data_IF_867205582740
#
_entry.id   IF_867205582740
#
_cell.length_a   1.000
_cell.length_b   1.000
_cell.length_c   1.000
_cell.angle_alpha   90.00
_cell.angle_beta   90.00
_cell.angle_gamma   90.00
#
_symmetry.space_group_name_H-M   'P 1'
#
loop_
_entity.id
_entity.type
_entity.pdbx_description
1 polymer ?
#
# COMPACT_ATOMS: atom_id res chain seq x y z
N UNK A 1 1.66 -1.27 2.65
CA UNK A 1 3.13 -1.25 2.30
C UNK A 1 4.42 -1.08 3.49
N UNK A 2 5.22 -2.06 3.78
CA UNK A 2 5.78 -1.79 4.82
C UNK A 2 6.96 -0.82 4.21
N UNK A 3 7.52 0.10 5.63
CA UNK A 3 8.41 1.65 5.57
C UNK A 3 9.73 0.77 5.90
N UNK A 4 10.60 0.65 5.36
CA UNK A 4 12.29 0.29 6.09
C UNK A 4 12.31 1.87 6.65
N UNK A 5 13.60 1.66 7.37
CA UNK A 5 14.38 2.27 7.50
C UNK A 5 15.37 2.68 7.75
N UNK A 6 16.63 3.52 8.26
CA UNK A 6 17.79 3.12 7.89
C UNK A 6 18.65 3.20 9.33
N UNK A 7 18.19 1.81 9.44
CA UNK A 7 18.17 1.35 10.73
C UNK A 7 18.12 -0.10 11.13
N UNK A 8 19.23 -0.92 11.34
CA UNK A 8 19.16 -2.59 11.60
C UNK A 8 17.84 -2.93 11.65
N UNK A 9 17.34 -3.56 11.17
CA UNK A 9 15.88 -4.24 11.27
C UNK A 9 14.61 -3.97 12.12
N UNK A 10 14.65 -2.20 11.50
CA UNK A 10 13.88 -1.61 11.66
C UNK A 10 12.84 -1.23 10.50
N UNK A 11 11.99 -0.75 11.02
CA UNK A 11 10.89 -0.35 9.53
C UNK A 11 10.02 0.77 10.49
N UNK A 12 9.51 1.82 10.05
CA UNK A 12 9.10 3.18 10.35
C UNK A 12 7.79 2.29 10.68
N UNK A 13 6.73 2.20 9.92
CA UNK A 13 5.34 1.31 9.68
C UNK A 13 4.98 0.32 8.76
N UNK A 14 3.60 0.05 9.07
CA UNK A 14 2.82 -0.38 7.72
C UNK A 14 1.73 0.14 7.52
N UNK A 15 1.51 0.54 6.51
CA UNK A 15 0.11 1.68 5.82
C UNK A 15 -0.51 0.11 5.38
N UNK A 16 -1.92 0.32 5.76
CA UNK A 16 -3.03 -0.43 5.12
C UNK A 16 -3.73 0.03 3.92
N UNK A 17 -3.46 -0.55 2.87
CA UNK A 17 -4.06 0.33 1.74
C UNK A 17 -5.70 -0.22 1.94
N UNK A 18 -6.40 1.81 1.22
CA UNK A 18 -8.11 1.11 1.37
C UNK A 18 -8.62 1.46 2.98
N UNK A 19 -7.93 1.16 3.78
CA UNK A 19 -8.12 1.01 5.41
C UNK A 19 -7.67 3.12 5.57
N UNK A 20 -9.26 3.40 5.60
CA UNK A 20 -9.23 4.86 6.50
C UNK A 20 -10.20 4.87 7.62
N UNK A 21 -10.04 5.81 8.27
CA UNK A 21 -11.22 6.11 9.18
C UNK A 21 -11.15 7.68 9.82
N UNK A 22 -11.62 7.85 10.26
CA UNK A 22 -11.95 9.74 10.94
C UNK A 22 -12.66 9.72 12.22
N UNK A 23 -12.70 10.42 13.13
CA UNK A 23 -12.94 10.75 14.21
C UNK A 23 -14.83 11.08 14.44
N UNK A 24 -15.10 11.64 13.78
CA UNK A 24 -16.56 11.76 12.93
C UNK A 24 -17.12 11.64 12.02
N UNK A 25 -18.35 11.85 11.24
CA UNK A 25 -18.97 12.63 10.08
C UNK A 25 -18.32 13.20 9.50
N UNK A 26 -17.91 14.48 10.12
CA UNK A 26 -17.62 15.71 10.08
C UNK A 26 -15.90 15.59 10.07
N UNK A 27 -15.72 15.04 9.85
CA UNK A 27 -14.00 14.74 10.86
C UNK A 27 -13.41 14.05 9.15
N UNK A 28 -12.12 14.76 8.78
CA UNK A 28 -11.29 14.28 7.85
C UNK A 28 -10.64 12.73 8.27
N UNK A 29 -11.07 12.23 7.11
CA UNK A 29 -10.02 10.62 6.93
C UNK A 29 -9.30 10.48 6.62
N UNK A 30 -8.59 9.69 7.39
CA UNK A 30 -7.07 9.16 7.31
C UNK A 30 -6.78 7.84 6.72
N UNK A 31 -5.61 7.33 6.20
CA UNK A 31 -5.51 5.95 6.04
C UNK A 31 -4.74 5.28 7.11
N UNK A 32 -4.90 4.57 7.84
CA UNK A 32 -4.27 3.69 9.01
C UNK A 32 -3.10 3.24 8.69
N UNK A 33 -1.85 3.59 9.89
CA UNK A 33 -0.34 2.95 10.03
C UNK A 33 -1.48 1.70 10.53
N UNK A 34 -0.43 0.62 10.39
CA UNK A 34 -1.46 -0.49 11.06
C UNK A 34 -0.23 -1.00 12.18
N UNK A 35 -0.73 -2.25 12.70
CA UNK A 35 0.41 -2.83 14.01
C UNK A 35 1.74 -3.34 13.47
N UNK A 36 3.06 -3.05 13.75
CA UNK A 36 4.00 -3.53 12.98
C UNK A 36 4.62 -4.57 13.44
N UNK A 37 4.83 -5.37 12.23
CA UNK A 37 5.59 -7.06 12.65
C UNK A 37 6.48 -6.55 12.39
N UNK A 38 7.01 -5.70 11.36
CA UNK A 38 7.83 -5.80 10.74
C UNK A 38 9.27 -5.47 10.91
N UNK A 39 9.62 -5.28 12.55
CA UNK A 39 10.49 -4.85 13.44
C UNK A 39 11.01 -6.38 14.18
N UNK A 40 12.25 -6.37 14.04
CA UNK A 40 13.13 -7.65 15.21
C UNK A 40 14.18 -7.25 16.13
N UNK A 41 14.51 -7.69 16.92
CA UNK A 41 15.47 -7.59 17.69
C UNK A 41 16.48 -8.59 17.66
N UNK A 42 18.10 -8.03 16.96
CA UNK A 42 19.23 -9.03 16.81
C UNK A 42 20.20 -8.86 17.80
N UNK A 43 20.48 -9.80 18.70
CA UNK A 43 21.69 -9.89 19.75
C UNK A 43 22.71 -10.62 19.35
N UNK A 44 23.84 -10.29 19.31
CA UNK A 44 25.18 -11.50 19.09
C UNK A 44 25.92 -11.06 20.48
N UNK A 45 26.31 -12.30 20.97
CA UNK A 45 26.77 -12.36 22.08
C UNK A 45 26.31 -11.54 23.73
N UNK A 46 25.00 -11.49 23.18
CA UNK A 46 24.24 -10.28 24.17
C UNK A 46 24.44 -8.77 24.06
N UNK A 47 24.51 -8.60 23.05
CA UNK A 47 24.78 -7.25 22.48
C UNK A 47 23.83 -6.77 21.68
N UNK A 48 22.92 -5.71 21.42
CA UNK A 48 21.94 -5.92 20.61
C UNK A 48 22.42 -5.30 19.30
N UNK A 49 22.12 -5.45 18.02
CA UNK A 49 22.85 -4.95 17.15
C UNK A 49 22.26 -3.26 16.67
N UNK A 50 22.73 -2.48 16.52
CA UNK A 50 22.18 -1.04 16.61
C UNK A 50 23.61 -0.29 15.09
N UNK A 51 22.55 0.87 15.06
CA UNK A 51 23.31 1.93 13.36
C UNK A 51 24.68 2.07 14.40
N UNK A 52 24.70 2.19 15.90
CA UNK A 52 26.55 2.37 16.24
C UNK A 52 27.80 1.37 16.12
N UNK A 53 27.03 0.41 16.20
CA UNK A 53 27.77 -1.24 16.49
C UNK A 53 28.07 -1.94 14.70
N UNK A 54 27.57 -0.84 13.92
CA UNK A 54 27.88 -1.99 12.57
C UNK A 54 28.78 -0.89 11.75
N UNK A 55 28.98 -1.67 10.40
CA UNK A 55 30.21 -1.44 9.28
C UNK A 55 29.53 -1.64 8.10
N UNK A 56 30.19 -1.00 7.30
CA UNK A 56 30.06 -1.51 6.14
C UNK A 56 28.44 -1.60 5.49
N UNK A 57 27.61 -0.78 6.15
CA UNK A 57 26.46 -0.79 5.97
C UNK A 57 25.80 -0.21 4.90
N UNK A 58 24.87 -0.79 3.95
CA UNK A 58 24.48 -0.88 2.62
C UNK A 58 22.76 -1.26 2.28
N UNK A 59 22.68 -0.77 1.91
CA UNK A 59 20.53 -0.88 1.03
C UNK A 59 20.61 -1.07 0.16
N UNK A 60 20.10 -1.71 -0.54
CA UNK A 60 19.95 -1.68 -2.28
C UNK A 60 18.19 -1.99 -2.44
N UNK A 61 17.65 -1.36 -3.09
CA UNK A 61 16.33 -1.42 -3.82
C UNK A 61 16.12 -2.25 -4.77
N UNK A 62 15.89 -3.92 -5.07
CA UNK A 62 16.59 -4.53 -6.43
C UNK A 62 14.69 -4.11 -6.92
N UNK A 63 14.55 -3.52 -8.08
CA UNK A 63 12.89 -3.47 -8.59
C UNK A 63 12.43 -3.87 -9.11
N UNK A 64 13.61 -4.82 -9.83
CA UNK A 64 12.52 -6.13 -10.51
C UNK A 64 12.48 -7.18 -9.85
N UNK A 65 12.46 -7.63 -8.72
CA UNK A 65 12.07 -8.41 -7.91
C UNK A 65 11.12 -8.06 -6.72
N UNK A 66 11.25 -6.72 -6.52
CA UNK A 66 10.33 -5.90 -5.77
C UNK A 66 11.67 -6.38 -3.60
N UNK A 67 12.58 -6.68 -4.01
CA UNK A 67 13.65 -7.11 -3.00
C UNK A 67 14.11 -5.84 -2.30
N UNK A 68 13.97 -5.61 -0.58
CA UNK A 68 15.24 -4.19 -0.23
C UNK A 68 15.64 -5.21 0.26
N UNK A 69 16.75 -5.31 0.14
CA UNK A 69 18.10 -5.77 0.78
C UNK A 69 19.35 -4.60 1.26
N UNK A 70 19.39 -5.05 3.02
CA UNK A 70 20.49 -4.57 3.60
C UNK A 70 21.27 -5.21 4.37
N UNK A 71 22.63 -4.67 4.24
CA UNK A 71 23.44 -5.47 4.49
C UNK A 71 24.82 -4.88 5.40
N UNK A 72 25.55 -5.39 6.17
CA UNK A 72 26.51 -4.93 7.03
C UNK A 72 27.35 -5.79 7.74
N UNK A 73 28.20 -5.20 8.52
CA UNK A 73 29.32 -6.29 9.06
C UNK A 73 29.26 -5.83 10.56
N UNK A 74 28.51 -6.42 12.14
CA UNK A 74 28.73 -6.58 13.13
C UNK A 74 29.84 -6.65 13.83
N UNK A 75 30.79 -5.25 13.89
CA UNK A 75 31.84 -5.64 15.13
C UNK A 75 33.13 -6.47 13.86
N UNK A 76 33.59 -7.69 14.13
CA UNK A 76 34.46 -8.53 13.98
C UNK A 76 33.58 -9.87 14.13
N UNK A 77 32.85 -9.84 14.48
CA UNK A 77 31.76 -10.80 14.60
C UNK A 77 31.01 -11.79 13.67
N UNK A 78 30.08 -11.20 12.81
CA UNK A 78 29.19 -11.31 11.85
C UNK A 78 29.29 -10.29 10.65
N UNK A 79 28.80 -11.22 9.29
CA UNK A 79 28.02 -10.43 8.36
C UNK A 79 26.84 -10.56 8.66
N UNK A 80 26.00 -9.63 7.50
CA UNK A 80 24.72 -9.80 8.32
C UNK A 80 23.84 -9.42 7.04
N UNK A 81 23.12 -10.11 6.06
CA UNK A 81 22.53 -9.50 4.94
C UNK A 81 21.03 -10.24 5.31
N UNK A 82 19.93 -8.92 5.18
CA UNK A 82 18.77 -9.25 4.99
C UNK A 82 17.58 -8.82 4.21
N UNK A 83 16.61 -9.55 4.00
CA UNK A 83 15.62 -8.92 2.65
C UNK A 83 13.91 -8.87 3.12
N UNK A 84 13.76 -7.71 2.45
CA UNK A 84 12.32 -7.22 3.35
C UNK A 84 11.74 -7.44 1.54
N UNK A 85 10.83 -8.24 1.95
CA UNK A 85 9.67 -8.73 0.98
C UNK A 85 8.49 -7.95 1.19
N UNK A 86 7.18 -6.94 0.67
CA UNK A 86 5.86 -6.73 0.49
C UNK A 86 5.42 -7.63 -0.50
N UNK A 87 5.21 -9.30 0.08
CA UNK A 87 4.69 -10.02 -1.11
C UNK A 87 3.49 -9.81 -1.60
N UNK A 88 3.99 -10.14 -3.47
CA UNK A 88 2.74 -9.83 -3.90
C UNK A 88 2.33 -10.91 -4.48
N UNK A 89 1.89 -12.05 -3.97
CA UNK A 89 1.44 -13.11 -4.18
C UNK A 89 0.38 -13.56 -3.04
N UNK A 90 0.88 -13.13 -2.14
CA UNK A 90 0.29 -12.92 -0.38
C UNK A 90 0.31 -11.10 0.01
N UNK A 91 -1.08 -10.80 -0.36
CA UNK A 91 -1.24 -9.21 -0.54
C UNK A 91 -1.01 -8.90 0.32
N UNK A 92 -1.53 -9.04 1.95
CA UNK A 92 -1.44 -8.79 3.39
C UNK A 92 -0.06 -9.59 4.04
N UNK A 93 0.79 -9.99 3.70
CA UNK A 93 1.65 -10.91 4.29
C UNK A 93 2.94 -9.91 3.73
N UNK A 94 4.31 -10.02 4.91
CA UNK A 94 5.49 -9.70 4.32
C UNK A 94 6.44 -10.84 4.74
N UNK A 95 7.58 -10.89 4.12
CA UNK A 95 8.74 -11.52 4.33
C UNK A 95 9.79 -10.99 4.99
N UNK A 96 10.46 -11.46 5.83
CA UNK A 96 12.14 -11.11 6.19
C UNK A 96 13.04 -11.80 6.89
N UNK A 97 14.14 -12.07 5.11
CA UNK A 97 14.51 -13.00 4.85
C UNK A 97 16.27 -12.52 5.52
N UNK A 98 16.85 -13.35 6.55
CA UNK A 98 17.97 -13.45 7.69
C UNK A 98 18.74 -14.43 7.15
N UNK A 99 20.17 -14.12 6.80
CA UNK A 99 21.42 -14.73 6.44
C UNK A 99 22.25 -14.10 7.14
N UNK A 100 22.98 -14.96 8.31
CA UNK A 100 24.12 -14.50 9.07
C UNK A 100 24.89 -15.35 8.88
N UNK A 101 26.34 -14.83 8.62
CA UNK A 101 27.63 -15.38 8.35
C UNK A 101 28.57 -15.04 9.55
N UNK A 102 28.58 -15.89 10.29
CA UNK A 102 29.32 -15.99 11.95
C UNK A 102 31.03 -16.08 11.19
N UNK A 103 31.85 -14.82 12.01
CA UNK A 103 33.29 -14.78 11.56
C UNK A 103 34.56 -15.29 12.63
N UNK A 104 33.23 -15.45 13.75
CA UNK A 104 33.74 -16.63 14.73
C UNK A 104 32.26 -17.12 15.36
N UNK A 105 32.86 -18.07 16.82
CA UNK A 105 31.71 -18.64 17.21
C UNK A 105 30.69 -17.55 18.17
N UNK A 106 29.47 -17.28 17.70
CA UNK A 106 29.07 -16.50 18.57
C UNK A 106 28.02 -17.22 18.88
N UNK A 107 27.23 -16.75 19.81
CA UNK A 107 25.44 -17.06 20.14
C UNK A 107 24.46 -15.71 19.92
N UNK A 108 23.42 -16.07 18.80
CA UNK A 108 22.52 -15.13 18.33
C UNK A 108 21.50 -15.38 19.16
N UNK A 109 20.80 -13.75 19.69
CA UNK A 109 19.37 -13.95 20.35
C UNK A 109 18.59 -13.08 18.93
N UNK A 110 17.61 -13.34 17.74
CA UNK A 110 16.59 -12.70 17.55
C UNK A 110 15.15 -13.03 17.95
N UNK A 111 14.99 -11.69 17.99
CA UNK A 111 13.38 -11.18 19.06
C UNK A 111 12.27 -10.71 17.58
N UNK A 112 11.55 -11.31 17.34
CA UNK A 112 10.42 -10.81 16.14
C UNK A 112 8.83 -10.08 16.90
N UNK A 113 9.02 -8.59 16.39
CA UNK A 113 7.75 -8.07 17.47
C UNK A 113 6.68 -7.97 16.77
N UNK A 114 5.54 -7.61 17.57
CA UNK A 114 3.95 -7.19 16.68
C UNK A 114 4.38 -5.61 17.92
N UNK A 115 4.02 -4.93 17.63
CA UNK A 115 4.17 -3.73 18.30
C UNK A 115 2.74 -2.99 17.62
N UNK A 116 1.86 -2.71 18.91
CA UNK A 116 0.57 -2.21 18.30
C UNK A 116 0.76 -0.92 18.52
N UNK A 117 0.31 0.58 17.54
CA UNK A 117 -0.29 1.74 17.91
C UNK A 117 -0.72 2.35 19.45
N UNK A 118 0.09 3.20 19.86
CA UNK A 118 -0.67 3.22 21.08
C UNK A 118 -1.90 4.25 20.82
N UNK A 119 -2.37 4.76 19.89
CA UNK A 119 -3.83 5.05 19.63
C UNK A 119 -4.89 3.84 19.55
N UNK A 120 -4.37 2.82 19.26
CA UNK A 120 -5.13 1.49 19.05
C UNK A 120 -6.32 1.38 20.22
N UNK A 121 -7.14 1.12 20.42
CA UNK A 121 -7.95 0.39 21.25
C UNK A 121 -8.01 -0.76 21.68
N UNK A 122 -8.02 -1.45 22.86
CA UNK A 122 -8.28 -2.65 23.38
C UNK A 122 -7.72 -4.04 22.79
N UNK A 123 -5.89 -3.53 22.74
CA UNK A 123 -4.96 -4.91 22.00
C UNK A 123 -5.21 -5.79 22.89
N UNK A 124 -5.22 -7.33 21.83
CA UNK A 124 -5.32 -8.52 22.78
C UNK A 124 -4.03 -9.32 22.18
N UNK A 125 -3.10 -9.37 22.92
CA UNK A 125 -1.78 -9.92 22.45
C UNK A 125 -2.13 -11.52 23.13
N UNK A 126 -1.77 -12.23 22.09
CA UNK A 126 -1.74 -13.77 22.55
C UNK A 126 -0.35 -14.62 21.64
N UNK A 127 0.01 -15.98 21.74
CA UNK A 127 0.52 -16.79 21.51
C UNK A 127 0.41 -18.34 21.66
N UNK A 128 0.34 -18.60 20.59
CA UNK A 128 -0.43 -20.25 20.62
C UNK A 128 0.32 -21.02 20.09
N UNK A 129 0.47 -22.53 20.16
CA UNK A 129 1.34 -23.51 19.22
C UNK A 129 -0.43 -24.22 18.64
N UNK A 130 0.22 -24.18 16.92
CA UNK A 130 -0.85 -25.16 16.28
C UNK A 130 -0.17 -26.33 16.28
N UNK A 131 -0.79 -27.62 16.64
CA UNK A 131 -0.36 -28.70 16.22
C UNK A 131 -1.00 -29.78 15.26
N UNK A 132 -0.19 -30.23 14.37
CA UNK A 132 -0.88 -31.16 13.30
C UNK A 132 0.27 -32.33 13.70
N UNK A 133 0.02 -33.55 13.32
CA UNK A 133 0.77 -34.32 13.87
C UNK A 133 2.18 -34.45 12.78
N UNK A 134 2.57 -33.83 12.30
CA UNK A 134 3.56 -33.79 11.56
C UNK A 134 4.21 -31.78 11.54
N UNK A 135 3.17 -31.26 12.57
CA UNK A 135 4.01 -29.59 12.09
C UNK A 135 3.13 -29.03 13.53
N UNK A 136 4.50 -28.60 14.49
CA UNK A 136 4.01 -26.98 15.07
C UNK A 136 4.52 -26.54 14.78
N UNK A 137 3.30 -25.03 14.63
CA UNK A 137 3.18 -24.06 14.25
C UNK A 137 2.76 -22.74 15.51
N UNK A 138 3.75 -21.92 15.93
CA UNK A 138 4.43 -21.40 17.01
C UNK A 138 3.81 -19.96 16.32
N UNK A 139 2.65 -19.07 16.58
CA UNK A 139 1.93 -18.24 16.08
C UNK A 139 2.15 -16.92 17.09
N UNK A 140 2.63 -15.95 16.89
CA UNK A 140 2.03 -14.94 17.36
C UNK A 140 1.21 -14.26 17.02
N UNK A 141 0.20 -13.41 17.98
CA UNK A 141 -0.88 -12.85 16.93
C UNK A 141 -1.07 -11.65 18.05
N UNK A 142 -1.43 -10.51 17.83
CA UNK A 142 -2.10 -9.18 18.06
C UNK A 142 -3.48 -8.65 17.41
N UNK A 143 -5.03 -8.56 18.07
CA UNK A 143 -6.12 -8.17 17.57
C UNK A 143 -6.04 -7.02 18.28
N UNK A 144 -6.49 -5.43 17.48
CA UNK A 144 -6.83 -4.28 18.12
C UNK A 144 -7.75 -3.91 17.27
N UNK A 145 -8.42 -2.29 18.16
CA UNK A 145 -9.53 -1.47 17.64
C UNK A 145 -8.59 -0.80 16.88
N UNK A 146 -8.86 -0.01 15.83
CA UNK A 146 -8.57 1.08 15.37
C UNK A 146 -8.93 2.43 16.32
N UNK A 147 -7.97 3.35 16.11
CA UNK A 147 -7.71 4.78 16.64
C UNK A 147 -9.68 5.13 17.44
N UNK A 148 -10.90 5.67 16.28
CA UNK A 148 -11.89 5.61 15.96
C UNK A 148 -13.02 4.45 16.57
N UNK A 149 -12.16 3.28 16.50
CA UNK A 149 -12.52 1.92 16.57
C UNK A 149 -14.10 1.47 14.92
N UNK A 150 -13.70 2.22 14.08
CA UNK A 150 -14.14 1.75 12.60
C UNK A 150 -13.70 0.31 11.85
N UNK A 151 -12.58 0.28 12.60
CA UNK A 151 -12.07 -1.01 12.02
C UNK A 151 -11.17 -1.75 13.08
N UNK A 152 -11.43 -3.12 13.11
CA UNK A 152 -10.67 -3.95 14.28
C UNK A 152 -9.94 -4.61 12.57
N UNK A 153 -8.60 -4.87 13.61
CA UNK A 153 -7.14 -5.03 13.09
C UNK A 153 -6.11 -6.12 13.12
N UNK A 154 -6.00 -7.62 12.60
CA UNK A 154 -5.67 -8.50 13.41
C UNK A 154 -4.56 -9.04 12.46
N UNK A 155 -3.14 -9.37 13.25
CA UNK A 155 -1.82 -9.00 12.68
C UNK A 155 -1.32 -10.45 13.26
N UNK A 156 -1.00 -11.46 12.77
CA UNK A 156 0.19 -12.48 12.83
C UNK A 156 1.53 -12.49 12.58
N UNK A 157 2.20 -13.38 13.05
CA UNK A 157 3.48 -13.26 12.78
C UNK A 157 4.69 -14.75 13.22
N UNK A 158 5.51 -15.21 13.13
CA UNK A 158 5.85 -16.65 13.17
C UNK A 158 7.47 -16.16 12.48
N UNK A 159 8.73 -17.47 13.38
CA UNK A 159 9.60 -17.53 12.33
C UNK A 159 9.33 -18.65 11.42
N UNK A 160 10.55 -18.68 10.67
CA UNK A 160 10.38 -19.50 9.49
C UNK A 160 11.57 -20.13 9.14
N UNK A 161 12.25 -21.06 9.30
CA UNK A 161 13.39 -22.22 8.67
C UNK A 161 13.23 -23.10 8.03
N UNK A 162 13.90 -22.55 6.69
CA UNK A 162 14.26 -23.25 5.21
C UNK A 162 14.27 -24.26 5.13
N UNK A 163 14.85 -25.19 6.54
CA UNK A 163 15.03 -26.45 6.22
C UNK A 163 14.24 -27.43 6.67
N UNK A 164 12.61 -26.97 7.23
CA UNK A 164 11.75 -27.84 7.43
C UNK A 164 11.59 -28.73 6.66
N UNK A 165 11.31 -28.30 5.48
CA UNK A 165 10.69 -29.94 4.91
C UNK A 165 11.83 -31.19 4.69
N UNK A 166 12.79 -30.76 6.03
CA UNK A 166 13.57 -32.55 6.07
C UNK A 166 12.83 -33.27 6.86
N UNK A 167 11.88 -32.55 8.00
CA UNK A 167 11.12 -33.63 9.20
C UNK A 167 11.56 -33.47 9.81
N UNK A 168 12.59 -32.71 10.57
CA UNK A 168 13.45 -33.07 11.92
C UNK A 168 13.37 -31.46 12.48
N UNK A 169 11.88 -31.63 13.18
CA UNK A 169 11.55 -30.46 13.94
C UNK A 169 12.62 -30.12 15.29
N UNK A 170 13.11 -31.18 15.35
CA UNK A 170 14.34 -31.27 16.57
C UNK A 170 15.98 -30.47 16.34
N UNK A 171 15.75 -29.90 15.11
CA UNK A 171 16.53 -28.95 14.60
C UNK A 171 16.51 -27.36 15.12
N UNK A 172 14.99 -26.85 14.99
CA UNK A 172 14.42 -25.69 15.24
C UNK A 172 14.91 -24.99 17.04
N UNK A 173 15.14 -24.16 17.19
CA UNK A 173 15.75 -23.49 17.96
C UNK A 173 14.38 -23.41 18.92
N UNK A 174 14.50 -23.58 20.26
CA UNK A 174 12.99 -23.25 21.45
C UNK A 174 12.73 -21.50 20.89
N UNK A 175 11.82 -21.85 21.26
CA UNK A 175 11.07 -20.45 21.00
C UNK A 175 10.63 -19.88 22.17
N UNK A 176 10.63 -18.59 22.90
CA UNK A 176 10.37 -17.92 24.13
C UNK A 176 9.45 -17.19 23.51
N UNK A 177 8.40 -17.11 24.63
CA UNK A 177 7.31 -15.95 24.06
C UNK A 177 6.74 -15.17 25.19
N UNK A 178 6.96 -13.55 25.16
CA UNK A 178 7.32 -12.58 26.03
C UNK A 178 5.90 -11.85 25.72
N UNK A 179 5.07 -11.48 26.03
CA UNK A 179 4.11 -10.41 26.83
C UNK A 179 4.78 -9.12 27.29
N UNK A 180 5.61 -8.49 26.59
CA UNK A 180 5.63 -7.08 27.44
C UNK A 180 4.86 -6.13 28.06
N UNK A 181 3.73 -6.11 27.09
CA UNK A 181 2.94 -5.04 27.61
C UNK A 181 1.49 -5.80 26.79
N UNK A 182 0.08 -5.06 26.21
CA UNK A 182 -0.76 -5.01 25.71
C UNK A 182 -0.45 -4.81 24.20
N UNK A 183 0.07 -3.84 23.97
CA UNK A 183 0.59 -3.12 23.20
C UNK A 183 2.13 -3.78 22.55
N UNK A 184 2.90 -4.57 22.88
CA UNK A 184 4.29 -5.40 22.78
C UNK A 184 3.87 -6.91 22.72
N UNK A 185 4.29 -7.63 21.69
CA UNK A 185 4.17 -8.80 21.78
C UNK A 185 5.50 -9.49 21.36
N UNK A 186 5.63 -10.27 21.47
CA UNK A 186 7.37 -11.13 21.39
C UNK A 186 7.57 -12.03 21.51
N UNK A 187 7.99 -12.79 19.81
CA UNK A 187 8.77 -13.85 20.36
C UNK A 187 10.02 -14.34 19.73
N UNK A 188 10.97 -15.14 20.51
CA UNK A 188 12.41 -15.40 20.28
C UNK A 188 12.73 -16.31 20.50
N UNK A 189 14.02 -16.46 19.92
CA UNK A 189 15.03 -17.93 19.83
C UNK A 189 16.36 -17.12 20.14
N UNK A 190 17.42 -18.41 20.75
CA UNK A 190 18.66 -18.52 20.44
C UNK A 190 19.21 -19.51 19.92
N UNK A 191 20.16 -19.46 19.43
CA UNK A 191 21.52 -20.38 18.90
C UNK A 191 22.86 -19.99 19.06
N UNK A 192 23.90 -20.81 19.03
CA UNK A 192 25.05 -21.06 19.05
C UNK A 192 25.21 -21.00 17.49
N UNK A 193 26.04 -20.15 17.00
CA UNK A 193 26.44 -20.74 15.73
C UNK A 193 27.96 -20.64 15.64
N UNK A 194 28.63 -22.09 14.67
CA UNK A 194 30.14 -22.11 14.64
C UNK A 194 30.73 -21.08 13.63
N UNK A 195 32.17 -20.31 13.63
CA UNK A 195 32.64 -19.61 12.67
C UNK A 195 32.71 -20.47 11.15
N UNK A 196 32.65 -19.63 10.47
CA UNK A 196 31.55 -19.78 8.81
C UNK A 196 31.15 -20.50 8.23
N UNK A 197 29.99 -20.99 9.33
CA UNK A 197 28.52 -21.77 9.08
C UNK A 197 27.37 -20.68 9.30
N UNK A 198 27.02 -20.57 7.68
CA UNK A 198 26.20 -19.44 7.79
C UNK A 198 24.71 -20.24 8.23
N UNK A 199 24.14 -19.07 8.83
CA UNK A 199 22.95 -19.40 9.31
C UNK A 199 21.42 -18.92 8.71
N UNK A 200 20.62 -19.20 7.98
CA UNK A 200 19.45 -18.62 7.26
C UNK A 200 18.35 -18.92 8.75
N UNK A 201 17.17 -18.15 8.88
CA UNK A 201 15.97 -17.94 8.87
C UNK A 201 15.35 -16.72 8.45
N UNK A 202 13.95 -16.92 9.00
CA UNK A 202 12.97 -15.83 8.43
C UNK A 202 11.87 -15.20 9.21
N UNK A 203 11.41 -13.80 9.32
CA UNK A 203 10.25 -13.42 9.84
C UNK A 203 9.33 -13.35 9.12
N UNK A 204 8.07 -13.66 9.29
CA UNK A 204 6.92 -13.68 8.34
C UNK A 204 5.81 -12.84 8.92
N UNK A 205 5.06 -11.86 8.69
CA UNK A 205 3.94 -12.06 8.96
C UNK A 205 2.90 -11.08 8.25
N UNK A 206 1.55 -11.26 8.93
CA UNK A 206 0.47 -10.57 8.07
C UNK A 206 -0.70 -9.70 8.78
N UNK A 207 -1.18 -8.73 8.30
CA UNK A 207 -2.03 -7.83 8.50
C UNK A 207 -3.50 -7.77 8.13
N UNK A 208 -4.46 -8.03 8.39
CA UNK A 208 -5.59 -8.23 8.24
C UNK A 208 -6.71 -7.24 8.72
N UNK A 209 -7.70 -6.69 8.15
CA UNK A 209 -9.07 -5.46 8.75
C UNK A 209 -9.59 -5.95 8.28
N UNK A 210 -10.97 -5.41 9.16
CA UNK A 210 -12.39 -5.77 8.84
C UNK A 210 -12.50 -4.75 7.24
N UNK A 211 -12.27 -3.84 6.39
CA UNK A 211 -12.54 -3.16 5.71
C UNK A 211 -12.52 -4.50 4.25
N UNK A 212 -11.65 -5.75 4.70
CA UNK A 212 -11.77 -6.79 3.70
C UNK A 212 -12.31 -8.15 4.07
N UNK A 213 -11.94 -8.32 5.64
CA UNK A 213 -12.61 -9.88 5.91
C UNK A 213 -13.33 -9.24 6.87
N UNK A 214 -14.66 -9.94 7.08
CA UNK A 214 -15.32 -9.89 8.40
C UNK A 214 -14.41 -10.45 9.82
N UNK A 215 -13.57 -11.65 9.66
CA UNK A 215 -12.49 -11.88 10.62
C UNK A 215 -11.24 -11.90 10.45
N UNK A 216 -10.99 -10.49 10.80
CA UNK A 216 -9.19 -10.13 10.49
C UNK A 216 -8.25 -10.87 10.63
N UNK A 217 -8.89 -11.72 12.26
CA UNK A 217 -7.84 -11.99 13.13
C UNK A 217 -7.32 -14.00 12.62
N UNK A 218 -8.61 -14.28 12.40
CA UNK A 218 -8.20 -15.67 11.37
C UNK A 218 -7.51 -15.51 10.60
N UNK A 219 -7.97 -14.39 9.01
CA UNK A 219 -7.27 -14.39 8.47
C UNK A 219 -5.70 -14.17 8.12
N UNK A 220 -5.30 -13.17 9.03
CA UNK A 220 -3.55 -12.36 9.55
C UNK A 220 -3.10 -14.05 9.39
N UNK A 221 -3.71 -14.94 10.93
CA UNK A 221 -3.58 -16.12 10.88
C UNK A 221 -3.53 -17.39 10.02
N UNK A 222 -4.31 -17.49 8.96
CA UNK A 222 -4.06 -18.24 7.43
C UNK A 222 -3.34 -18.30 6.97
N UNK A 223 -2.57 -16.52 6.29
CA UNK A 223 -1.63 -16.30 5.75
C UNK A 223 -0.11 -16.59 6.46
N UNK A 224 -0.31 -16.23 7.49
CA UNK A 224 1.28 -16.89 8.57
C UNK A 224 1.66 -18.03 8.66
N UNK A 225 0.12 -19.12 8.39
CA UNK A 225 0.49 -20.44 8.13
C UNK A 225 0.60 -20.79 6.60
N UNK A 226 0.10 -20.20 5.94
CA UNK A 226 0.56 -20.86 4.29
C UNK A 226 1.95 -20.30 4.12
N UNK A 227 2.35 -18.67 4.76
CA UNK A 227 3.76 -19.01 4.60
C UNK A 227 5.02 -19.65 5.42
N UNK A 228 4.60 -20.46 6.37
CA UNK A 228 5.20 -21.06 7.29
C UNK A 228 5.39 -22.35 6.22
N UNK A 229 4.25 -23.03 5.45
CA UNK A 229 4.12 -23.99 5.29
C UNK A 229 4.53 -24.01 3.96
N UNK A 230 4.60 -23.06 3.17
CA UNK A 230 4.94 -23.18 2.00
C UNK A 230 6.77 -23.09 1.51
N UNK A 231 7.77 -23.43 1.35
CA UNK A 231 8.89 -23.39 0.60
C UNK A 231 9.27 -22.38 0.25
N UNK A 232 10.16 -21.59 0.88
CA UNK A 232 10.54 -20.46 0.79
C UNK A 232 11.14 -19.81 -0.76
N UNK A 233 11.70 -21.05 -1.82
CA UNK A 233 12.05 -20.84 -3.12
C UNK A 233 10.57 -20.04 -4.00
N UNK A 234 9.59 -21.29 -3.65
CA UNK A 234 8.36 -21.36 -4.10
C UNK A 234 7.45 -20.20 -3.61
N UNK A 235 7.48 -19.87 -2.56
CA UNK A 235 7.00 -18.58 -2.20
C UNK A 235 7.47 -17.33 -2.73
N UNK A 236 9.40 -17.63 -2.80
CA UNK A 236 9.69 -15.68 -3.01
C UNK A 236 9.69 -16.25 -4.80
N UNK A 237 10.01 -17.36 -5.50
CA UNK A 237 9.93 -17.19 -7.24
C UNK A 237 8.59 -17.09 -7.47
N UNK A 238 7.27 -16.96 -6.89
CA UNK A 238 6.08 -17.00 -7.05
C UNK A 238 6.27 -15.15 -6.96
N UNK A 239 6.45 -14.68 -5.87
CA UNK A 239 6.51 -12.83 -5.82
C UNK A 239 7.29 -12.53 -6.97
N UNK A 240 8.70 -12.96 -7.12
CA UNK A 240 9.43 -12.88 -8.62
C UNK A 240 8.41 -12.57 -9.79
N UNK A 241 7.82 -14.00 -9.76
CA UNK A 241 7.05 -14.53 -11.19
C UNK A 241 6.54 -12.85 -11.79
N UNK A 242 5.34 -12.71 -10.39
CA UNK A 242 4.27 -11.47 -10.32
C UNK A 242 4.86 -10.23 -10.81
N UNK A 243 5.79 -9.89 -10.10
CA UNK A 243 7.12 -8.57 -10.52
C UNK A 243 7.54 -8.95 -11.87
N UNK A 244 7.81 -9.95 -12.71
CA UNK A 244 8.32 -10.50 -14.25
C UNK A 244 7.44 -10.01 -15.27
N UNK A 245 5.95 -10.32 -14.23
CA UNK A 245 4.86 -10.25 -15.30
C UNK A 245 4.89 -8.36 -15.63
N UNK A 246 5.16 -7.84 -14.36
CA UNK A 246 4.09 -6.22 -14.49
C UNK A 246 5.47 -5.59 -15.26
N UNK A 247 6.85 -6.27 -15.30
CA UNK A 247 7.82 -5.81 -16.06
C UNK A 247 8.09 -5.88 -17.47
N UNK A 248 7.15 -6.90 -18.01
CA UNK A 248 6.75 -6.67 -19.70
C UNK A 248 5.87 -5.56 -19.80
N UNK A 249 5.62 -4.19 -19.33
CA UNK A 249 5.38 -2.94 -19.60
C UNK A 249 6.51 -2.33 -18.89
N UNK A 250 7.84 -2.22 -19.29
CA UNK A 250 8.74 -1.39 -19.48
C UNK A 250 9.42 -0.16 -20.27
N UNK A 251 9.80 0.97 -19.60
CA UNK A 251 10.26 1.72 -20.99
C UNK A 251 11.80 1.61 -21.20
N UNK A 252 12.36 1.52 -22.21
CA UNK A 252 13.90 1.45 -22.96
C UNK A 252 14.32 2.67 -22.68
N UNK A 253 15.29 3.48 -22.24
CA UNK A 253 15.81 4.37 -22.62
C UNK A 253 17.20 3.82 -23.40
N UNK A 254 17.93 4.19 -23.86
CA UNK A 254 19.26 4.02 -24.29
C UNK A 254 20.10 4.83 -24.23
N UNK A 255 21.48 5.20 -24.03
CA UNK A 255 22.48 6.39 -23.61
C UNK A 255 22.30 6.56 -22.44
N UNK A 256 21.66 6.80 -21.89
CA UNK A 256 22.07 7.48 -20.60
C UNK A 256 21.23 6.52 -19.13
N UNK A 257 21.85 5.88 -18.69
CA UNK A 257 21.77 4.81 -17.73
C UNK A 257 21.20 5.30 -16.10
N UNK A 258 20.99 6.79 -15.79
CA UNK A 258 20.98 7.76 -14.64
C UNK A 258 19.37 7.79 -14.69
N UNK A 259 18.55 8.42 -16.03
CA UNK A 259 17.28 8.44 -17.01
C UNK A 259 16.71 7.38 -17.03
N UNK A 260 17.35 6.33 -17.58
CA UNK A 260 16.25 4.71 -17.26
C UNK A 260 16.54 4.45 -15.83
N UNK A 261 17.34 4.67 -14.98
CA UNK A 261 17.18 4.28 -13.20
C UNK A 261 16.26 4.85 -12.40
N UNK A 262 15.65 6.30 -13.09
CA UNK A 262 14.87 6.80 -12.87
C UNK A 262 13.47 7.00 -13.32
N UNK A 263 13.29 6.32 -14.32
CA UNK A 263 11.95 6.02 -15.51
C UNK A 263 11.62 4.72 -14.59
N UNK A 264 12.60 3.33 -13.88
CA UNK A 264 12.07 2.72 -13.57
C UNK A 264 12.07 2.48 -12.18
N UNK A 265 12.70 3.63 -11.59
CA UNK A 265 11.90 3.90 -10.05
C UNK A 265 10.79 4.64 -9.80
N UNK A 266 10.27 5.46 -11.01
CA UNK A 266 9.11 6.08 -10.87
C UNK A 266 7.97 4.71 -11.22
N UNK A 267 8.24 3.46 -12.51
CA UNK A 267 7.20 2.86 -12.67
C UNK A 267 7.29 1.61 -11.37
N UNK A 268 8.20 1.59 -10.79
CA UNK A 268 8.37 0.44 -9.93
C UNK A 268 7.60 0.79 -8.83
N UNK A 269 7.30 2.57 -8.41
CA UNK A 269 6.45 3.04 -7.38
C UNK A 269 4.55 2.17 -7.75
N UNK A 270 4.65 2.92 -9.08
CA UNK A 270 3.22 2.88 -9.48
C UNK A 270 2.57 1.11 -9.78
N UNK A 271 3.47 0.93 -9.91
CA UNK A 271 3.25 -0.82 -9.73
C UNK A 271 3.21 -1.53 -8.42
N UNK A 272 4.08 -1.05 -7.17
CA UNK A 272 4.78 -1.50 -5.86
C UNK A 272 2.53 -1.05 -5.56
N UNK A 273 2.36 -0.03 -5.13
CA UNK A 273 0.65 0.89 -5.29
C UNK A 273 -0.25 -0.07 -5.60
N UNK A 274 -0.37 -0.30 -6.82
CA UNK A 274 -1.78 -0.69 -7.21
C UNK A 274 -1.62 -2.37 -7.86
N UNK A 275 -2.59 -2.50 -7.74
CA UNK A 275 -3.46 -4.20 -8.20
C UNK A 275 -4.54 -3.91 -9.53
N UNK A 276 -4.51 -4.64 -10.69
CA UNK A 276 -5.51 -5.09 -11.46
C UNK A 276 -7.14 -5.71 -10.98
N UNK A 277 -6.77 -6.08 -10.01
CA UNK A 277 -8.12 -6.59 -9.64
C UNK A 277 -9.07 -6.09 -8.54
N UNK A 278 -8.00 -4.79 -8.13
CA UNK A 278 -8.86 -4.51 -6.68
C UNK A 278 -9.87 -3.88 -6.93
N UNK A 279 -10.22 -2.98 -7.82
CA UNK A 279 -10.76 -1.67 -8.23
C UNK A 279 -10.53 -0.17 -7.01
N UNK A 280 -9.13 -0.30 -6.68
CA UNK A 280 -8.48 0.69 -5.91
C UNK A 280 -7.75 1.55 -6.61
N UNK A 281 -7.65 2.92 -6.31
CA UNK A 281 -6.66 3.87 -7.20
C UNK A 281 -5.54 4.22 -6.00
N UNK A 282 -4.23 5.00 -6.41
CA UNK A 282 -3.57 5.24 -6.14
C UNK A 282 -3.33 6.76 -5.51
N UNK A 283 -3.06 6.82 -4.11
CA UNK A 283 -2.82 8.45 -3.95
C UNK A 283 -1.59 8.59 -4.16
N UNK A 284 -1.24 10.63 -4.03
CA UNK A 284 -0.21 10.70 -4.60
C UNK A 284 1.31 10.30 -3.90
N UNK A 285 0.79 9.85 -2.73
CA UNK A 285 2.15 8.99 -1.88
C UNK A 285 2.10 7.92 -1.68
N UNK A 286 1.64 7.37 -3.00
CA UNK A 286 0.98 5.45 -2.59
C UNK A 286 1.06 5.34 -1.46
N UNK A 287 1.54 4.17 -1.22
CA UNK A 287 1.83 3.52 0.42
C UNK A 287 3.36 3.87 1.08
N UNK A 288 4.09 4.74 0.85
CA UNK A 288 5.40 5.63 1.05
C UNK A 288 4.59 6.17 2.61
N UNK A 289 3.47 6.81 2.72
CA UNK A 289 3.39 7.90 3.79
C UNK A 289 2.00 7.88 4.39
N UNK A 290 1.70 8.72 5.03
CA UNK A 290 0.27 9.02 5.17
C UNK A 290 -0.02 10.22 4.92
N UNK A 291 1.24 10.94 4.60
CA UNK A 291 0.27 12.59 3.69
C UNK A 291 -0.15 12.74 2.69
N UNK A 292 -0.99 13.76 3.22
CA UNK A 292 -2.61 13.81 2.02
C UNK A 292 -3.12 13.25 2.77
N UNK A 293 -3.41 12.20 4.02
CA UNK A 293 -4.15 11.44 4.59
C UNK A 293 -4.08 10.10 3.53
N UNK A 294 -3.06 9.72 2.76
CA UNK A 294 -3.45 8.86 2.08
C UNK A 294 -4.57 9.15 0.74
N UNK A 295 -5.05 9.87 0.64
CA UNK A 295 -6.26 10.40 0.01
C UNK A 295 -6.57 10.15 -1.49
N UNK A 296 -7.25 9.85 -1.93
CA UNK A 296 -7.23 10.12 -4.13
C UNK A 296 -7.26 11.29 -4.54
N UNK A 297 -6.37 11.58 -5.36
CA UNK A 297 -6.37 13.27 -6.01
C UNK A 297 -6.87 12.59 -7.23
N UNK A 298 -6.53 13.85 -7.70
CA UNK A 298 -7.21 13.68 -9.54
C UNK A 298 -5.45 13.47 -10.27
N UNK A 299 -4.39 13.62 -9.42
CA UNK A 299 -3.21 12.84 -9.83
C UNK A 299 -3.47 11.72 -11.01
N UNK A 300 -3.98 10.73 -9.84
CA UNK A 300 -4.58 9.46 -10.33
C UNK A 300 -4.89 9.69 -11.99
N UNK A 301 -5.68 10.73 -12.40
CA UNK A 301 -6.55 10.37 -13.60
C UNK A 301 -5.46 10.91 -15.00
N UNK A 302 -4.33 12.02 -14.31
CA UNK A 302 -3.98 12.87 -15.51
C UNK A 302 -2.59 12.21 -15.54
N UNK A 303 -1.79 11.78 -14.51
CA UNK A 303 -0.28 11.53 -14.40
C UNK A 303 -0.02 10.40 -14.28
N UNK A 304 -0.82 10.02 -13.22
CA UNK A 304 -0.64 8.04 -12.89
C UNK A 304 -1.20 7.03 -13.77
N UNK A 305 -2.14 7.45 -14.17
CA UNK A 305 -3.25 6.43 -15.28
C UNK A 305 -2.36 6.20 -16.39
N UNK A 306 -2.19 7.50 -16.97
CA UNK A 306 -1.81 7.60 -18.62
C UNK A 306 -0.65 6.53 -19.14
N UNK A 307 0.33 6.60 -18.13
CA UNK A 307 1.79 5.58 -18.27
C UNK A 307 1.30 4.01 -17.86
N UNK A 308 0.15 3.69 -16.88
CA UNK A 308 -0.27 2.46 -16.58
C UNK A 308 -1.37 1.84 -17.77
N UNK A 309 -1.84 2.74 -18.37
CA UNK A 309 -2.88 2.32 -19.57
C UNK A 309 -2.39 1.98 -20.86
N UNK A 310 -0.82 2.59 -21.07
CA UNK A 310 -0.17 1.93 -21.95
C UNK A 310 0.69 0.81 -21.42
N UNK A 311 1.27 0.18 -19.82
CA UNK A 311 1.98 -0.72 -19.86
C UNK A 311 1.49 -2.01 -19.32
N UNK A 312 0.31 -1.06 -18.41
CA UNK A 312 -0.41 -2.32 -17.45
C UNK A 312 -1.97 -2.65 -17.76
N UNK A 313 -3.04 -2.41 -18.97
CA UNK A 313 -4.18 -1.55 -18.95
C UNK A 313 -5.44 -2.74 -17.60
N UNK A 314 -5.10 -3.93 -17.11
CA UNK A 314 -5.79 -4.27 -15.85
C UNK A 314 -5.69 -3.25 -14.42
N UNK A 315 -4.34 -2.72 -14.25
CA UNK A 315 -4.16 -1.86 -13.11
C UNK A 315 -5.32 -0.34 -13.70
N UNK A 316 -4.35 0.01 -14.90
CA UNK A 316 -5.63 1.13 -15.41
C UNK A 316 -6.52 1.03 -15.32
N UNK A 317 -7.53 -0.13 -15.80
CA UNK A 317 -8.31 -1.04 -15.16
C UNK A 317 -9.20 -0.32 -13.73
N UNK A 318 -8.35 -1.00 -13.26
CA UNK A 318 -8.80 -1.10 -11.45
C UNK A 318 -8.89 0.57 -11.14
N UNK A 319 -8.06 1.58 -11.60
CA UNK A 319 -7.91 2.92 -11.31
C UNK A 319 -9.43 3.50 -11.81
N UNK A 320 -9.82 3.21 -13.27
CA UNK A 320 -11.00 4.08 -13.42
C UNK A 320 -12.05 3.31 -12.54
N UNK A 321 -12.28 1.86 -12.22
CA UNK A 321 -13.30 1.17 -11.67
C UNK A 321 -13.70 1.61 -10.46
N UNK A 322 -12.45 1.75 -9.88
CA UNK A 322 -12.72 3.09 -8.29
C UNK A 322 -13.60 3.96 -8.41
N UNK A 323 -13.39 5.46 -9.27
CA UNK A 323 -14.64 6.29 -9.47
C UNK A 323 -16.31 5.59 -10.14
N UNK A 324 -15.79 4.57 -10.60
CA UNK A 324 -17.56 4.23 -11.18
C UNK A 324 -18.20 3.59 -10.21
N UNK A 325 -17.07 2.78 -9.27
CA UNK A 325 -17.82 2.05 -8.18
C UNK A 325 -18.37 3.17 -7.03
N UNK A 326 -18.04 3.90 -7.03
CA UNK A 326 -18.45 5.41 -6.14
C UNK A 326 -19.30 6.38 -6.69
N UNK A 327 -19.64 6.44 -8.04
CA UNK A 327 -20.65 7.09 -8.83
C UNK A 327 -21.79 7.99 -7.96
N UNK A 328 -22.18 6.74 -7.13
CA UNK A 328 -23.21 7.88 -5.90
C UNK A 328 -22.75 8.74 -5.25
N UNK A 329 -21.67 8.77 -4.63
CA UNK A 329 -21.02 9.70 -3.81
C UNK A 329 -20.73 11.15 -4.47
N UNK A 330 -20.91 10.96 -5.68
CA UNK A 330 -20.46 12.02 -6.65
C UNK A 330 -21.82 12.66 -6.98
N UNK A 331 -22.62 12.01 -7.09
CA UNK A 331 -24.21 12.02 -7.35
C UNK A 331 -24.68 13.24 -6.16
N UNK A 332 -24.37 12.27 -5.19
CA UNK A 332 -24.87 13.25 -3.65
C UNK A 332 -24.32 14.42 -3.75
N UNK A 333 -23.03 14.42 -3.86
CA UNK A 333 -21.82 15.73 -4.00
C UNK A 333 -22.63 16.57 -5.05
N UNK A 334 -23.33 16.10 -6.11
CA UNK A 334 -23.21 17.45 -7.20
C UNK A 334 -24.84 17.63 -6.63
N UNK A 335 -25.77 16.76 -5.59
CA UNK A 335 -26.75 17.44 -5.71
C UNK A 335 -26.85 18.60 -4.07
N UNK A 336 -26.19 18.39 -3.50
CA UNK A 336 -25.68 19.18 -2.44
C UNK A 336 -25.16 20.43 -2.08
N UNK A 337 -24.80 20.52 -3.84
CA UNK A 337 -23.94 21.77 -4.15
C UNK A 337 -25.04 22.55 -5.43
N UNK A 338 -26.36 22.29 -5.48
CA UNK A 338 -27.61 22.14 -6.43
C UNK A 338 -27.50 22.14 -7.88
N UNK A 339 -26.92 20.86 -7.91
CA UNK A 339 -26.14 20.64 -9.76
C UNK A 339 -27.07 18.78 -9.92
N UNK A 340 -26.91 18.63 -10.92
CA UNK A 340 -27.18 17.34 -11.56
C UNK A 340 -26.24 16.71 -11.88
N UNK A 341 -26.26 15.14 -11.94
CA UNK A 341 -24.76 14.54 -12.88
C UNK A 341 -24.21 14.00 -11.00
N UNK A 342 -22.78 14.21 -11.81
CA UNK A 342 -21.66 13.80 -10.67
C UNK A 342 -20.61 14.51 -10.66
N UNK A 343 -20.60 15.42 -9.47
CA UNK A 343 -19.28 15.81 -8.97
C UNK A 343 -18.56 15.21 -8.54
N UNK A 344 -17.12 14.49 -8.98
CA UNK A 344 -16.21 14.34 -8.39
C UNK A 344 -15.40 15.12 -7.31
N UNK A 345 -15.09 14.45 -6.16
CA UNK A 345 -14.42 15.23 -4.90
C UNK A 345 -13.10 15.62 -5.56
N UNK A 346 -12.04 16.38 -4.84
CA UNK A 346 -11.09 17.11 -4.65
C UNK A 346 -9.98 16.06 -3.97
N UNK A 347 -10.69 15.54 -2.94
CA UNK A 347 -10.06 14.22 -2.18
C UNK A 347 -10.93 13.34 -2.23
N UNK A 348 -10.24 11.93 -2.17
CA UNK A 348 -11.38 11.00 -1.68
C UNK A 348 -10.65 9.89 -1.06
N UNK A 349 -11.12 9.18 -0.53
CA UNK A 349 -11.05 8.02 0.27
C UNK A 349 -11.80 6.57 0.10
N UNK A 350 -11.99 5.75 0.88
CA UNK A 350 -12.46 4.05 0.51
C UNK A 350 -13.96 4.09 0.04
N UNK A 351 -14.55 5.33 0.59
CA UNK A 351 -16.05 5.96 0.30
C UNK A 351 -16.44 6.71 -0.92
N UNK A 352 -15.43 7.32 -1.74
CA UNK A 352 -15.73 8.44 -2.68
C UNK A 352 -16.03 9.20 -2.15
N UNK A 353 -16.50 9.88 -0.76
CA UNK A 353 -16.65 10.84 -0.02
C UNK A 353 -15.74 12.22 -0.61
N UNK A 354 -16.29 13.22 -0.57
CA UNK A 354 -15.47 14.70 -0.38
C UNK A 354 -14.43 14.40 0.75
N UNK A 355 -13.31 13.77 0.86
CA UNK A 355 -12.47 14.06 2.02
C UNK A 355 -11.58 15.37 2.50
N UNK A 356 -11.46 16.16 1.53
CA UNK A 356 -11.03 17.65 1.89
C UNK A 356 -11.13 18.38 3.19
N UNK A 357 -9.99 18.66 3.59
CA UNK A 357 -10.75 19.37 4.81
C UNK A 357 -11.27 20.37 4.76
N UNK A 358 -11.76 20.99 5.88
CA UNK A 358 -13.04 22.28 5.40
C UNK A 358 -12.00 23.11 5.23
N UNK A 359 -10.79 23.58 5.64
CA UNK A 359 -10.70 25.12 5.08
C UNK A 359 -9.37 25.06 4.11
N UNK A 360 -9.43 23.97 3.20
CA UNK A 360 -9.07 23.77 2.17
C UNK A 360 -10.27 24.21 0.98
N UNK A 361 -10.34 25.13 0.62
CA UNK A 361 -11.26 26.06 -0.74
C UNK A 361 -11.57 25.07 -2.03
N UNK A 362 -10.43 24.28 -2.57
CA UNK A 362 -10.41 23.22 -3.19
C UNK A 362 -11.62 22.18 -3.27
N UNK A 363 -11.83 21.40 -2.19
CA UNK A 363 -13.05 20.66 -1.55
C UNK A 363 -14.39 21.47 -2.60
N UNK A 364 -14.64 22.11 -2.32
CA UNK A 364 -15.64 23.58 -2.66
C UNK A 364 -15.90 23.91 -3.70
N UNK A 365 -14.57 24.86 -4.17
CA UNK A 365 -14.57 25.42 -5.88
C UNK A 365 -14.04 24.67 -6.67
N UNK A 366 -12.58 23.47 -6.38
CA UNK A 366 -12.59 23.03 -7.26
C UNK A 366 -12.73 21.93 -8.13
N UNK A 367 -13.56 22.42 -9.41
CA UNK A 367 -14.73 21.14 -10.06
C UNK A 367 -14.01 21.01 -11.29
N UNK A 368 -12.79 20.90 -11.45
CA UNK A 368 -12.31 20.32 -13.16
C UNK A 368 -11.84 18.72 -12.64
N UNK A 369 -11.60 18.21 -11.84
CA UNK A 369 -11.92 16.64 -11.39
C UNK A 369 -12.89 16.01 -11.61
N UNK A 370 -13.89 16.55 -11.78
CA UNK A 370 -14.76 15.87 -12.34
C UNK A 370 -14.74 15.57 -13.95
N UNK A 371 -14.37 16.56 -14.63
CA UNK A 371 -13.68 16.71 -16.53
C UNK A 371 -12.63 15.41 -16.39
N UNK A 372 -11.74 15.60 -15.33
CA UNK A 372 -10.11 14.57 -15.12
C UNK A 372 -10.66 13.35 -15.21
N UNK A 373 -11.76 12.87 -14.80
CA UNK A 373 -12.46 11.56 -14.67
C UNK A 373 -12.79 11.23 -16.07
N UNK A 374 -13.75 12.01 -16.97
CA UNK A 374 -14.30 11.78 -17.86
C UNK A 374 -13.23 11.63 -18.95
N UNK A 375 -12.07 12.45 -18.84
CA UNK A 375 -10.64 12.02 -19.85
C UNK A 375 -9.89 10.59 -19.44
N UNK A 376 -9.85 10.46 -18.17
CA UNK A 376 -9.47 9.13 -18.04
C UNK A 376 -9.95 8.21 -18.56
N UNK A 377 -11.58 7.54 -18.18
CA UNK A 377 -12.74 6.90 -18.64
C UNK A 377 -12.84 6.83 -20.27
N UNK A 378 -12.38 7.79 -21.05
CA UNK A 378 -12.56 8.12 -22.45
C UNK A 378 -11.31 7.49 -23.10
N UNK A 379 -10.10 7.94 -22.47
CA UNK A 379 -8.59 7.47 -23.23
C UNK A 379 -8.80 4.87 -22.44
N UNK A 380 -8.92 5.12 -21.70
CA UNK A 380 -9.35 4.12 -21.21
C UNK A 380 -9.81 3.38 -22.26
N UNK A 381 -11.25 3.56 -23.10
CA UNK A 381 -12.47 3.30 -24.00
C UNK A 381 -11.50 3.13 -25.21
N UNK A 382 -10.48 4.34 -24.98
CA UNK A 382 -9.83 4.78 -26.99
C UNK A 382 -8.66 4.06 -26.76
N UNK A 383 -8.01 2.95 -26.12
CA UNK A 383 -6.88 2.19 -25.72
C UNK A 383 -7.35 1.08 -26.05
N UNK A 384 -8.15 0.77 -25.11
CA UNK A 384 -8.73 -0.82 -25.03
C UNK A 384 -9.67 -1.06 -26.06
N UNK A 385 -10.94 -0.50 -26.83
CA UNK A 385 -11.65 -0.54 -27.65
C UNK A 385 -12.88 -1.85 -27.09
N UNK A 386 -12.59 -1.66 -25.43
CA UNK A 386 -13.71 -2.52 -24.87
C UNK A 386 -14.88 -2.11 -24.48
N UNK A 387 -15.80 -2.44 -25.67
CA UNK A 387 -17.20 -1.71 -25.61
C UNK A 387 -18.19 -2.60 -24.68
N UNK A 388 -17.67 -3.47 -23.98
CA UNK A 388 -18.53 -4.06 -22.62
C UNK A 388 -18.07 -3.14 -22.08
N UNK A 389 -17.23 -2.94 -21.15
CA UNK A 389 -17.11 -1.71 -20.61
C UNK A 389 -16.85 -0.41 -20.60
N UNK A 390 -17.38 -0.25 -21.91
CA UNK A 390 -17.69 1.68 -22.32
C UNK A 390 -19.38 1.33 -21.74
N UNK A 391 -19.89 0.26 -22.45
CA UNK A 391 -21.51 0.21 -22.38
C UNK A 391 -21.41 0.28 -20.23
N UNK A 392 -21.58 -0.80 -19.61
CA UNK A 392 -21.49 -1.21 -18.45
C UNK A 392 -21.16 0.44 -17.36
N UNK A 393 -20.01 0.42 -17.43
CA UNK A 393 -19.31 1.64 -16.73
C UNK A 393 -18.87 2.80 -17.74
N UNK A 394 -18.71 3.04 -19.16
CA UNK A 394 -17.70 4.33 -19.40
C UNK A 394 -18.60 4.99 -19.35
N UNK A 395 -19.76 4.39 -20.50
CA UNK A 395 -20.61 6.13 -20.80
C UNK A 395 -21.26 6.19 -20.01
N UNK A 396 -22.26 5.40 -18.69
CA UNK A 396 -23.01 5.86 -17.72
C UNK A 396 -22.08 7.27 -17.13
N UNK A 397 -20.73 7.03 -16.70
CA UNK A 397 -19.85 8.04 -16.16
C UNK A 397 -19.84 8.68 -16.49
N UNK A 398 -19.66 8.93 -18.30
CA UNK A 398 -19.53 10.46 -19.06
C UNK A 398 -20.58 10.91 -18.92
N UNK A 399 -22.05 10.38 -19.63
CA UNK A 399 -23.32 11.24 -19.46
C UNK A 399 -23.66 11.62 -17.83
N UNK A 400 -23.27 11.37 -16.57
CA UNK A 400 -23.19 11.42 -15.39
C UNK A 400 -22.79 12.78 -15.00
N UNK A 401 -21.51 12.78 -15.54
CA UNK A 401 -20.29 13.98 -15.69
C UNK A 401 -20.89 15.00 -16.49
N UNK A 402 -21.33 14.59 -17.66
CA UNK A 402 -21.81 15.45 -18.71
C UNK A 402 -23.01 16.27 -18.31
N UNK A 403 -23.70 15.70 -17.91
CA UNK A 403 -25.19 16.28 -16.95
C UNK A 403 -24.46 17.21 -15.67
N UNK A 404 -23.76 16.86 -15.39
CA UNK A 404 -22.87 18.23 -13.93
C UNK A 404 -22.74 19.79 -14.76
N UNK A 405 -22.05 19.51 -15.58
CA UNK A 405 -21.22 20.54 -16.32
C UNK A 405 -22.54 21.23 -17.17
N UNK A 406 -23.42 20.29 -18.09
CA UNK A 406 -24.50 21.41 -18.09
C UNK A 406 -25.36 21.74 -17.13
N UNK A 407 -25.49 21.15 -16.19
CA UNK A 407 -26.10 22.06 -14.76
C UNK A 407 -25.67 22.90 -14.26
N UNK A 408 -23.95 23.18 -14.30
CA UNK A 408 -22.79 24.00 -13.35
C UNK A 408 -23.00 25.29 -14.60
N UNK A 409 -23.14 25.00 -15.86
CA UNK A 409 -22.71 26.19 -16.53
C UNK A 409 -23.75 27.33 -16.63
N UNK A 410 -23.37 28.93 -16.53
CA UNK A 410 -23.92 29.77 -16.40
C UNK A 410 -24.35 30.53 -18.18
N UNK A 411 -25.65 29.95 -18.51
CA UNK A 411 -26.08 30.75 -20.07
C UNK A 411 -25.65 32.20 -20.05
N UNK A 412 -24.79 32.74 -20.67
CA UNK A 412 -24.64 34.64 -20.97
C UNK A 412 -25.65 35.55 -21.72
N UNK A 413 -26.26 36.50 -21.99
CA UNK A 413 -26.86 37.08 -22.83
C UNK A 413 -26.37 37.20 -24.01
N UNK A 414 -25.17 36.88 -24.76
CA UNK A 414 -24.86 36.50 -25.80
C UNK A 414 -24.70 34.95 -26.11
N UNK A 415 -25.28 34.27 -25.71
CA UNK A 415 -25.29 32.86 -25.92
C UNK A 415 -24.30 31.68 -25.81
N UNK A 416 -23.25 32.47 -25.14
CA UNK A 416 -22.00 31.20 -24.75
C UNK A 416 -22.31 31.16 -22.87
N UNK A 417 -21.51 30.20 -22.90
CA UNK A 417 -21.60 29.86 -21.31
C UNK A 417 -20.23 30.00 -20.27
N UNK A 418 -20.81 30.43 -19.26
CA UNK A 418 -19.82 30.66 -18.08
C UNK A 418 -19.63 29.54 -17.25
N UNK A 419 -18.05 29.13 -16.36
CA UNK A 419 -17.66 28.12 -15.18
C UNK A 419 -17.63 29.62 -14.29
N UNK A 420 -18.42 29.78 -13.28
CA UNK A 420 -18.27 31.03 -12.77
C UNK A 420 -17.70 30.53 -10.69
N UNK A 421 -17.04 31.51 -10.75
CA UNK A 421 -16.23 31.38 -9.17
C UNK A 421 -15.90 29.86 -9.06
N UNK A 422 -14.59 29.61 -9.09
CA UNK A 422 -14.04 28.29 -9.45
C UNK A 422 -12.54 28.50 -8.49
N UNK A 423 -11.82 27.34 -7.99
CA UNK A 423 -10.08 27.10 -7.80
C UNK A 423 -10.05 26.25 -8.90
N UNK A 424 -8.74 26.97 -10.13
CA UNK A 424 -8.24 26.37 -11.58
C UNK A 424 -6.89 25.44 -10.60
N UNK A 425 -6.44 24.78 -11.30
CA UNK A 425 -5.26 23.88 -11.36
C UNK A 425 -4.30 24.99 -10.36
N UNK A 426 -4.68 25.90 -10.52
CA UNK A 426 -3.25 27.15 -9.87
C UNK A 426 -4.34 27.51 -8.39
N UNK A 427 -3.95 26.38 -7.35
CA UNK A 427 -5.10 26.57 -6.16
C UNK A 427 -4.84 27.33 -5.49
N UNK A 428 -3.55 28.47 -5.61
CA UNK A 428 -3.86 30.22 -4.64
C UNK A 428 -4.66 31.05 -5.57
N UNK A 429 -5.47 30.81 -6.81
CA UNK A 429 -5.82 31.69 -7.36
C UNK A 429 -7.56 31.11 -7.35
N UNK A 430 -8.44 31.38 -5.79
CA UNK A 430 -9.88 31.09 -5.71
C UNK A 430 -10.69 32.65 -6.06
N UNK A 431 -11.95 32.12 -6.29
CA UNK A 431 -13.19 33.11 -7.35
C UNK A 431 -12.78 33.70 -8.39
N UNK A 432 -12.48 32.39 -9.44
CA UNK A 432 -12.06 32.14 -10.82
C UNK A 432 -12.91 32.19 -11.71
N UNK A 433 -13.33 33.61 -12.32
CA UNK A 433 -14.74 33.08 -13.33
C UNK A 433 -13.77 32.65 -15.17
N UNK A 434 -14.93 32.07 -15.55
CA UNK A 434 -13.74 31.28 -16.96
C UNK A 434 -12.54 30.75 -16.75
N UNK A 435 -12.17 30.38 -15.49
CA UNK A 435 -10.67 29.83 -15.73
C UNK A 435 -10.92 28.94 -17.10
N UNK A 436 -9.20 28.77 -17.68
CA UNK A 436 -9.02 28.16 -19.09
C UNK A 436 -9.01 26.87 -18.45
N UNK A 437 -8.36 26.39 -17.60
CA UNK A 437 -8.10 24.53 -17.44
C UNK A 437 -9.53 23.94 -17.38
N UNK A 438 -9.95 24.77 -16.46
CA UNK A 438 -11.49 24.68 -16.08
C UNK A 438 -12.51 24.00 -17.00
N UNK A 439 -12.54 25.39 -17.93
CA UNK A 439 -12.92 25.55 -19.29
C UNK A 439 -12.69 24.73 -20.14
N UNK A 440 -11.59 24.63 -20.72
CA UNK A 440 -11.05 23.35 -21.39
C UNK A 440 -11.18 21.68 -21.44
N UNK A 441 -11.21 21.62 -19.69
CA UNK A 441 -11.54 20.14 -19.40
C UNK A 441 -13.01 19.83 -19.64
N UNK A 442 -13.86 20.92 -19.01
CA UNK A 442 -14.85 20.74 -19.45
C UNK A 442 -15.73 20.40 -20.44
N UNK A 443 -15.33 21.13 -21.42
CA UNK A 443 -15.60 21.41 -22.89
C UNK A 443 -15.02 19.50 -23.70
N UNK A 444 -13.81 19.76 -23.36
CA UNK A 444 -13.50 17.59 -23.40
C UNK A 444 -14.74 16.80 -22.80
N UNK A 445 -14.61 17.01 -21.39
CA UNK A 445 -15.58 15.79 -21.45
C UNK A 445 -16.73 16.10 -21.97
N UNK A 446 -17.72 17.20 -22.13
CA UNK A 446 -18.75 17.36 -23.00
C UNK A 446 -18.56 16.70 -24.28
N UNK A 447 -17.52 16.91 -25.09
CA UNK A 447 -17.06 15.86 -26.07
C UNK A 447 -17.23 14.41 -25.92
N UNK A 448 -16.78 14.19 -24.92
CA UNK A 448 -16.89 12.73 -25.11
C UNK A 448 -18.20 12.02 -24.42
N UNK A 449 -18.93 12.80 -24.21
CA UNK A 449 -20.62 11.87 -24.17
C UNK A 449 -21.50 12.88 -24.73
N UNK A 450 -20.98 12.94 -26.22
CA UNK A 450 -21.70 13.27 -27.52
C UNK A 450 -21.30 12.04 -28.28
#
# INVERSE_FOLDING_TARGET
GILPEDKPFQTKSIILNNVYEKESELGVSRIISGMNFANLDVFIDGEKITEQNVSDWKQSLNMKTAAFETSFTFKDKAKITYTIYALRNIQYAGYIDINILPLKNIKIKATGKISTPEEFLKPLSTFRILKDNEVTMPILQTVAKSKFGKHTIGTSATFVWHAINSGREEQRPHLTHDKVSDYENHLSFEKELKKNENYEFAWTGAECSTQDFEDPQTESERFVIFNLLTPRNDLIDQHKKLWDDLWQGDIIIEGDVQSQLDVRLALYHLYAFSRGDSNLSISPMGLSSQNYNGHIFWDTELWMFPPLLMLNQDIARSLVNYRSDRINKAKEKAINFGYKGAMFPWESDDTGEEATPAWALTGTFEHHITADVAIAFWNYYRVTQNKEWLITRGYPMLKEIADYWVSRSVLNADGSYSIKNVVGANEFAPNVDDNAFTNGSAITALKFAT
#
